data_IF_712206193020
#
_entry.id   IF_712206193020
#
_cell.length_a   1.000
_cell.length_b   1.000
_cell.length_c   1.000
_cell.angle_alpha   90.00
_cell.angle_beta   90.00
_cell.angle_gamma   90.00
#
_symmetry.space_group_name_H-M   'P 1'
#
loop_
_entity.id
_entity.type
_entity.pdbx_description
1 polymer ?
#
# COMPACT_ATOMS: atom_id res chain seq x y z
N UNK A 1 9.71 -6.20 -9.25
CA UNK A 1 8.59 -7.30 -8.91
C UNK A 1 9.32 -8.45 -8.86
N UNK A 2 10.14 -8.88 -10.36
CA UNK A 2 10.73 -10.18 -10.22
C UNK A 2 11.35 -10.51 -9.17
N UNK A 3 12.46 -9.89 -8.63
CA UNK A 3 12.91 -10.55 -7.40
C UNK A 3 12.63 -10.75 -6.03
N UNK A 4 11.37 -10.24 -5.98
CA UNK A 4 10.40 -10.33 -4.37
C UNK A 4 9.55 -10.69 -4.72
N UNK A 5 9.18 -11.98 -5.93
CA UNK A 5 8.38 -13.25 -6.15
C UNK A 5 9.00 -14.29 -5.80
N UNK A 6 10.60 -14.46 -5.73
CA UNK A 6 11.30 -15.41 -5.39
C UNK A 6 11.17 -15.59 -3.44
N UNK A 7 10.66 -14.57 -2.64
CA UNK A 7 11.32 -14.44 -1.38
C UNK A 7 9.63 -14.40 -0.95
N UNK A 8 9.00 -14.87 -0.73
CA UNK A 8 7.16 -14.63 -0.59
C UNK A 8 6.37 -15.18 -1.38
N UNK A 9 5.58 -15.77 -0.75
CA UNK A 9 4.40 -16.44 -1.05
C UNK A 9 3.53 -14.90 -1.83
N UNK A 10 2.85 -15.27 -2.90
CA UNK A 10 1.70 -14.28 -3.88
C UNK A 10 0.66 -13.43 -3.38
N UNK A 11 0.34 -13.96 -2.27
CA UNK A 11 -0.54 -13.55 -1.74
C UNK A 11 -0.17 -12.37 -1.07
N UNK A 12 1.09 -12.53 -0.52
CA UNK A 12 1.43 -11.39 0.62
C UNK A 12 2.32 -10.45 -0.28
N UNK A 13 2.53 -10.37 -1.30
CA UNK A 13 2.58 -9.25 -2.33
C UNK A 13 1.85 -8.62 -2.81
N UNK A 14 0.67 -8.87 -3.14
CA UNK A 14 -0.55 -7.82 -3.35
C UNK A 14 -0.83 -6.83 -2.37
N UNK A 15 -0.87 -7.03 -1.29
CA UNK A 15 -0.75 -5.59 -0.53
C UNK A 15 0.06 -4.95 -0.88
N UNK A 16 1.69 -5.28 -0.87
CA UNK A 16 2.82 -4.66 -1.21
C UNK A 16 2.82 -3.66 -2.46
N UNK A 17 1.84 -4.20 -3.69
CA UNK A 17 1.79 -3.41 -4.47
C UNK A 17 0.07 -2.25 -4.01
N UNK A 18 -0.39 -2.53 -3.35
CA UNK A 18 -0.81 -1.28 -2.14
C UNK A 18 -0.62 -0.26 -1.69
N UNK A 19 0.96 -1.00 -0.93
CA UNK A 19 1.54 -0.07 -0.76
C UNK A 19 2.10 0.77 -1.34
N UNK A 20 2.52 0.43 -2.68
CA UNK A 20 3.22 1.47 -3.46
C UNK A 20 2.19 2.55 -3.96
N UNK A 21 1.19 2.42 -3.71
CA UNK A 21 0.39 3.60 -4.47
C UNK A 21 0.01 4.26 -3.64
N UNK A 22 0.33 3.75 -2.12
CA UNK A 22 0.10 4.95 -0.82
C UNK A 22 1.54 5.83 -0.86
N UNK A 23 2.36 4.83 -1.29
CA UNK A 23 3.85 6.06 -1.31
C UNK A 23 3.96 6.98 -2.60
N UNK A 24 3.29 6.33 -3.64
CA UNK A 24 3.13 7.19 -4.78
C UNK A 24 2.54 8.48 -4.58
N UNK A 25 0.68 8.65 -3.85
CA UNK A 25 0.29 9.52 -3.30
C UNK A 25 0.88 10.45 -2.58
N UNK A 26 1.60 9.99 -1.43
CA UNK A 26 2.76 10.55 -0.56
C UNK A 26 3.57 11.58 -1.05
N UNK A 27 4.30 10.88 -2.03
CA UNK A 27 5.24 11.20 -2.89
C UNK A 27 4.44 12.82 -3.82
N UNK A 28 3.35 12.05 -4.67
CA UNK A 28 2.78 13.06 -5.22
C UNK A 28 2.52 14.73 -4.59
N UNK A 29 2.02 14.12 -3.42
CA UNK A 29 1.58 15.58 -2.80
C UNK A 29 2.58 16.28 -2.31
N UNK A 30 3.70 15.59 -1.87
CA UNK A 30 5.09 16.68 -1.16
C UNK A 30 5.66 16.98 -2.38
N UNK A 31 6.06 16.33 -3.71
CA UNK A 31 7.00 16.67 -4.77
C UNK A 31 5.92 17.53 -5.59
N UNK A 32 4.71 17.06 -6.26
CA UNK A 32 3.86 17.82 -6.93
C UNK A 32 2.87 19.02 -6.45
N UNK A 33 2.75 18.75 -5.12
CA UNK A 33 1.52 19.89 -4.23
C UNK A 33 0.39 19.51 -4.89
N UNK A 34 -0.08 18.30 -5.27
CA UNK A 34 -1.20 17.88 -5.55
C UNK A 34 -2.47 17.94 -4.75
N UNK A 35 -3.69 18.43 -4.87
CA UNK A 35 -4.67 18.28 -3.66
C UNK A 35 -4.96 17.09 -3.41
N UNK A 36 -4.92 16.33 -2.54
CA UNK A 36 -5.24 15.67 -2.31
C UNK A 36 -7.15 15.47 -1.57
N UNK A 37 -7.89 15.15 -2.17
CA UNK A 37 -9.14 14.92 -2.06
C UNK A 37 -8.99 14.18 -0.71
N UNK A 38 -10.29 14.45 0.45
CA UNK A 38 -10.66 13.89 1.39
C UNK A 38 -10.93 12.41 1.28
N UNK A 39 -11.38 11.66 -0.24
CA UNK A 39 -11.79 10.31 -0.59
C UNK A 39 -10.64 9.89 -0.99
N UNK A 40 -9.79 9.75 -1.29
CA UNK A 40 -8.19 9.76 -1.58
C UNK A 40 -7.61 9.08 -0.13
N UNK A 41 -7.57 10.28 0.81
CA UNK A 41 -7.24 10.01 2.25
C UNK A 41 -7.81 9.02 2.84
N UNK A 42 -9.43 9.12 2.70
CA UNK A 42 -10.50 7.49 3.28
C UNK A 42 -10.01 6.26 2.44
N UNK A 43 -9.70 5.95 1.14
CA UNK A 43 -9.11 5.11 0.60
C UNK A 43 -7.87 4.70 0.99
N UNK A 44 -6.75 5.52 0.90
CA UNK A 44 -5.31 5.28 1.90
C UNK A 44 -5.85 4.70 3.37
N UNK A 45 -6.64 5.47 4.27
CA UNK A 45 -6.36 4.60 5.76
C UNK A 45 -6.87 3.44 5.41
N UNK A 46 -8.28 2.91 4.52
CA UNK A 46 -8.89 1.87 4.13
C UNK A 46 -8.08 0.27 4.11
N UNK A 47 -7.08 1.00 2.83
CA UNK A 47 -6.13 0.18 2.38
C UNK A 47 -4.92 -0.44 3.39
N UNK A 48 -4.55 0.56 4.09
CA UNK A 48 -3.54 0.71 5.23
C UNK A 48 -4.23 -0.44 6.58
N UNK A 49 -5.26 -0.45 6.84
CA UNK A 49 -6.33 -1.38 7.09
C UNK A 49 -6.17 -2.91 7.13
N UNK A 50 -6.71 -2.90 5.55
CA UNK A 50 -6.49 -4.13 4.92
C UNK A 50 -5.33 -4.80 4.96
N UNK A 51 -4.01 -4.27 4.61
CA UNK A 51 -2.57 -4.34 4.60
C UNK A 51 -2.42 -4.87 6.03
N UNK A 52 -2.63 -4.16 6.85
CA UNK A 52 -2.38 -4.49 8.11
C UNK A 52 -3.14 -6.01 8.90
N UNK A 53 -4.29 -6.18 8.56
CA UNK A 53 -5.29 -7.08 8.87
C UNK A 53 -4.65 -8.30 8.04
N UNK A 54 -4.05 -8.32 6.54
CA UNK A 54 -3.57 -9.16 5.85
C UNK A 54 -2.08 -9.53 6.25
N UNK A 55 -1.28 -8.65 6.63
CA UNK A 55 0.34 -8.89 7.22
C UNK A 55 0.15 -9.16 8.60
N UNK A 56 -0.37 -8.72 9.73
CA UNK A 56 -1.17 -9.10 10.84
C UNK A 56 -1.41 -10.90 11.22
N UNK A 57 -2.13 -11.59 10.31
CA UNK A 57 -2.44 -12.96 10.13
C UNK A 57 -1.72 -13.54 9.90
N UNK A 58 0.01 -13.03 9.36
CA UNK A 58 1.02 -14.27 8.51
C UNK A 58 2.02 -13.84 9.91
N UNK A 59 1.51 -13.17 11.25
CA UNK A 59 2.50 -13.40 12.23
C UNK A 59 2.27 -14.37 13.19
N UNK A 60 1.51 -15.72 13.00
CA UNK A 60 1.08 -16.83 13.63
C UNK A 60 1.57 -18.21 13.10
#
# INVERSE_FOLDING_TARGET
MIIAFRFGELSKLHPFLSVGYILSTFFGYFFLQEEIGLMSLTGIAFIMVGVTLIGGDSSK
#
